data_IF_617267793284
#
_entry.id   IF_617267793284
#
_cell.length_a   1.000
_cell.length_b   1.000
_cell.length_c   1.000
_cell.angle_alpha   90.00
_cell.angle_beta   90.00
_cell.angle_gamma   90.00
#
_symmetry.space_group_name_H-M   'P 1'
#
loop_
_entity.id
_entity.type
_entity.pdbx_description
1 polymer ?
#
# COMPACT_ATOMS: atom_id res chain seq x y z
N UNK A 1 -46.47 -15.34 28.47
CA UNK A 1 -45.63 -14.12 28.45
C UNK A 1 -44.18 -13.65 28.52
N UNK A 2 -44.06 -14.42 29.52
CA UNK A 2 -42.07 -14.62 29.61
C UNK A 2 -41.49 -14.99 28.56
N UNK A 3 -41.20 -16.19 27.70
CA UNK A 3 -40.61 -16.46 26.33
C UNK A 3 -40.65 -15.68 25.04
N UNK A 4 -41.50 -14.72 24.67
CA UNK A 4 -41.36 -13.74 23.60
C UNK A 4 -40.52 -13.07 24.24
N UNK A 5 -40.08 -12.72 25.17
CA UNK A 5 -38.76 -11.75 25.83
C UNK A 5 -37.55 -12.58 25.45
N UNK A 6 -37.52 -13.44 25.73
CA UNK A 6 -36.29 -14.03 25.50
C UNK A 6 -36.28 -14.62 23.68
N UNK A 7 -37.15 -15.02 23.81
CA UNK A 7 -37.01 -14.94 21.91
C UNK A 7 -36.62 -13.43 20.94
N UNK A 8 -37.17 -12.29 21.56
CA UNK A 8 -36.91 -11.17 20.86
C UNK A 8 -35.36 -11.14 21.35
N UNK A 9 -34.88 -11.19 22.78
CA UNK A 9 -33.27 -11.07 23.06
C UNK A 9 -32.68 -11.84 22.10
N UNK A 10 -33.16 -13.04 21.48
CA UNK A 10 -31.91 -13.91 20.99
C UNK A 10 -32.20 -12.87 19.41
N UNK A 11 -32.93 -12.51 19.25
CA UNK A 11 -33.41 -12.06 17.83
C UNK A 11 -31.95 -10.50 17.56
N UNK A 12 -32.27 -9.67 18.58
CA UNK A 12 -31.23 -8.62 18.89
C UNK A 12 -29.87 -8.77 18.66
N UNK A 13 -29.39 -10.51 19.66
CA UNK A 13 -28.03 -10.74 19.62
C UNK A 13 -27.69 -11.43 18.40
N UNK A 14 -28.45 -11.73 17.39
CA UNK A 14 -28.31 -12.32 16.01
C UNK A 14 -28.19 -11.27 14.83
N UNK A 15 -29.07 -9.93 15.33
CA UNK A 15 -28.59 -8.84 14.22
C UNK A 15 -27.61 -8.15 14.13
N UNK A 16 -26.71 -8.31 15.32
CA UNK A 16 -25.25 -7.78 16.23
C UNK A 16 -24.19 -8.71 15.22
N UNK A 17 -24.12 -10.09 14.57
CA UNK A 17 -23.21 -11.10 14.47
C UNK A 17 -23.14 -10.89 12.97
N UNK A 18 -23.50 -10.08 12.50
CA UNK A 18 -23.23 -9.38 10.71
C UNK A 18 -21.73 -9.24 11.10
N UNK A 19 -20.31 -9.63 10.49
CA UNK A 19 -19.48 -9.18 10.41
C UNK A 19 -19.64 -7.72 9.17
N UNK A 20 -19.50 -6.61 9.62
CA UNK A 20 -19.24 -5.64 8.51
C UNK A 20 -17.67 -6.27 7.99
N UNK A 21 -18.14 -6.46 6.99
CA UNK A 21 -16.81 -6.99 6.52
C UNK A 21 -15.99 -5.68 5.59
N UNK A 22 -15.40 -4.95 6.67
CA UNK A 22 -14.67 -4.03 6.21
C UNK A 22 -14.23 -4.34 5.16
N UNK A 23 -13.93 -3.83 3.70
CA UNK A 23 -13.32 -4.05 2.73
C UNK A 23 -12.56 -2.87 2.67
N UNK A 24 -11.03 -3.78 3.52
CA UNK A 24 -9.52 -2.67 3.18
C UNK A 24 -8.32 -4.02 2.82
N UNK A 25 -9.03 -5.04 2.53
CA UNK A 25 -7.84 -6.43 2.13
C UNK A 25 -7.13 -6.19 0.91
N UNK A 26 -7.62 -5.06 -0.39
CA UNK A 26 -7.03 -5.15 -1.52
C UNK A 26 -5.55 -4.90 -1.72
N UNK A 27 -5.14 -3.67 -0.43
CA UNK A 27 -3.91 -3.46 -0.71
C UNK A 27 -2.56 -3.96 -0.18
N UNK A 28 -2.81 -4.65 0.84
CA UNK A 28 -2.04 -5.39 1.56
C UNK A 28 -1.24 -6.34 0.50
N UNK A 29 -2.47 -7.24 0.27
CA UNK A 29 -2.04 -8.30 -0.65
C UNK A 29 -1.06 -7.94 -2.08
N UNK A 30 -1.54 -6.84 -2.86
CA UNK A 30 -1.16 -6.36 -3.95
C UNK A 30 0.57 -6.32 -3.08
N UNK A 31 0.40 -5.55 -2.13
CA UNK A 31 2.60 -4.81 -1.82
C UNK A 31 2.79 -6.19 -1.40
N UNK A 32 1.99 -7.66 -0.44
CA UNK A 32 2.94 -8.95 0.04
C UNK A 32 3.33 -9.32 -1.87
N UNK A 33 2.95 -9.34 -2.70
CA UNK A 33 2.53 -9.86 -4.06
C UNK A 33 3.63 -9.11 -4.77
N UNK A 34 3.73 -7.99 -5.03
CA UNK A 34 4.36 -7.23 -5.20
C UNK A 34 6.14 -7.82 -4.54
N UNK A 35 6.19 -7.33 -3.51
CA UNK A 35 7.71 -7.78 -2.56
C UNK A 35 7.96 -9.41 -2.84
N UNK A 36 7.22 -10.21 -3.07
CA UNK A 36 7.57 -11.53 -3.65
C UNK A 36 8.44 -11.46 -5.37
N UNK A 37 7.70 -10.98 -5.95
CA UNK A 37 8.02 -10.79 -7.42
C UNK A 37 9.59 -10.11 -7.45
N UNK A 38 9.07 -8.96 -6.65
CA UNK A 38 10.68 -8.31 -6.24
C UNK A 38 11.77 -9.10 -5.79
N UNK A 39 11.92 -10.30 -5.01
CA UNK A 39 13.01 -11.39 -5.14
C UNK A 39 12.91 -11.66 -6.05
N UNK A 40 12.49 -12.77 -6.97
CA UNK A 40 12.42 -13.25 -8.22
C UNK A 40 13.48 -12.11 -9.34
N UNK A 41 12.61 -11.36 -9.26
CA UNK A 41 13.10 -10.02 -10.34
C UNK A 41 14.74 -10.35 -10.67
N UNK A 42 14.93 -10.22 -11.80
CA UNK A 42 16.60 -9.89 -12.38
C UNK A 42 16.52 -8.65 -12.44
N UNK A 43 17.72 -8.32 -12.13
CA UNK A 43 18.12 -6.75 -12.24
C UNK A 43 18.02 -6.04 -13.71
N UNK A 44 16.72 -5.53 -14.05
CA UNK A 44 16.56 -5.52 -15.28
C UNK A 44 15.16 -4.16 -15.21
N UNK A 45 14.63 -3.52 -15.67
CA UNK A 45 13.92 -2.21 -15.86
C UNK A 45 12.46 -2.85 -15.56
N UNK A 46 12.11 -4.16 -15.77
CA UNK A 46 10.93 -4.78 -14.80
C UNK A 46 10.91 -4.55 -13.41
N UNK A 47 12.02 -4.89 -13.06
CA UNK A 47 12.44 -4.68 -11.49
C UNK A 47 12.54 -3.07 -10.62
N UNK A 48 12.81 -2.42 -11.98
CA UNK A 48 12.43 -0.99 -11.72
C UNK A 48 11.09 -0.62 -11.75
N UNK A 49 10.10 -0.99 -12.44
CA UNK A 49 8.42 -0.86 -12.97
C UNK A 49 8.02 -1.24 -11.69
N UNK A 50 8.42 -2.48 -10.67
CA UNK A 50 7.75 -2.83 -10.15
C UNK A 50 7.96 -2.61 -8.52
N UNK A 51 9.62 -1.75 -8.54
CA UNK A 51 9.74 -0.49 -7.48
C UNK A 51 8.43 0.34 -7.15
N UNK A 52 8.43 1.16 -8.62
CA UNK A 52 7.92 2.42 -8.73
C UNK A 52 6.63 2.19 -8.39
N UNK A 53 5.63 0.96 -8.45
CA UNK A 53 4.31 0.74 -8.81
C UNK A 53 4.09 0.41 -7.13
N UNK A 54 5.36 -0.25 -6.73
CA UNK A 54 5.08 -0.20 -5.03
C UNK A 54 5.38 0.71 -3.91
N UNK A 55 6.18 1.78 -4.66
CA UNK A 55 6.15 3.42 -4.01
C UNK A 55 4.68 3.87 -4.32
N UNK A 56 4.26 3.40 -5.56
CA UNK A 56 2.83 4.47 -5.91
C UNK A 56 1.88 3.41 -5.25
N UNK A 57 1.74 2.22 -4.97
CA UNK A 57 0.67 1.55 -3.81
C UNK A 57 0.66 2.40 -1.97
N UNK A 58 2.19 2.87 -1.65
CA UNK A 58 2.35 3.00 -0.74
C UNK A 58 2.64 4.30 -0.15
N UNK A 59 2.37 5.65 -1.08
CA UNK A 59 2.85 7.11 -1.01
C UNK A 59 1.42 7.47 0.14
N UNK A 60 0.57 7.57 -0.08
CA UNK A 60 -0.39 7.87 0.62
C UNK A 60 -0.65 7.13 2.50
N UNK A 61 -0.54 5.68 2.38
CA UNK A 61 -0.26 5.02 3.67
C UNK A 61 1.33 5.29 4.39
N UNK A 62 1.97 4.60 3.86
CA UNK A 62 3.47 4.22 4.17
C UNK A 62 4.56 5.73 3.57
N UNK A 63 4.71 6.60 3.64
CA UNK A 63 4.78 6.81 2.82
C UNK A 63 6.94 7.59 3.25
N UNK A 64 7.37 7.04 4.24
CA UNK A 64 8.83 6.67 4.69
C UNK A 64 8.93 4.94 3.70
N UNK A 65 8.13 4.13 3.96
CA UNK A 65 8.49 3.02 3.12
C UNK A 65 7.95 3.06 1.74
N UNK A 66 7.53 4.04 0.76
CA UNK A 66 7.37 4.41 -0.57
C UNK A 66 8.57 5.04 -0.75
N UNK A 67 8.94 6.32 -0.38
CA UNK A 67 10.05 6.62 -0.04
C UNK A 67 11.42 5.62 -0.54
N UNK A 68 11.38 4.67 0.70
CA UNK A 68 12.29 3.56 0.11
C UNK A 68 12.44 3.19 -1.13
N UNK A 69 11.37 2.47 -1.54
CA UNK A 69 11.33 1.93 -2.96
C UNK A 69 11.34 2.71 -4.24
N UNK A 70 10.67 4.02 -4.08
CA UNK A 70 11.52 5.08 -4.91
C UNK A 70 13.05 5.12 -4.90
N UNK A 71 13.62 5.37 -3.78
CA UNK A 71 14.70 5.26 -3.87
C UNK A 71 15.62 3.91 -4.62
N UNK A 72 15.01 2.97 -4.06
CA UNK A 72 15.75 1.50 -4.76
C UNK A 72 15.16 1.75 -6.03
N UNK A 73 14.19 2.56 -6.84
CA UNK A 73 14.10 2.23 -8.05
C UNK A 73 15.24 3.20 -9.11
N UNK A 74 15.38 4.43 -8.10
CA UNK A 74 16.09 5.33 -8.85
C UNK A 74 17.66 4.85 -8.67
N UNK A 75 18.28 4.16 -8.23
CA UNK A 75 19.21 3.68 -8.04
C UNK A 75 19.43 2.40 -9.05
N UNK A 76 18.75 1.60 -8.81
CA UNK A 76 18.69 0.71 -10.22
C UNK A 76 18.22 1.54 -11.61
N UNK A 77 17.19 2.50 -11.91
CA UNK A 77 17.62 2.94 -12.93
C UNK A 77 18.93 3.75 -13.48
N UNK A 78 19.46 4.59 -12.96
CA UNK A 78 21.17 4.63 -12.71
C UNK A 78 21.67 3.68 -13.13
N UNK A 79 22.06 2.65 -13.39
CA UNK A 79 22.74 1.69 -13.12
C UNK A 79 22.76 1.21 -14.37
N UNK A 80 21.12 1.03 -15.20
CA UNK A 80 20.84 0.55 -15.84
C UNK A 80 20.52 1.73 -17.16
N UNK A 81 21.22 3.23 -16.90
CA UNK A 81 20.75 4.08 -17.85
C UNK A 81 19.27 3.81 -18.37
N UNK A 82 18.07 4.18 -17.27
CA UNK A 82 16.89 3.73 -18.10
C UNK A 82 16.33 5.00 -17.39
N UNK A 83 16.54 5.97 -18.59
CA UNK A 83 16.25 7.28 -18.18
C UNK A 83 14.55 7.26 -17.56
N UNK A 84 13.36 6.75 -17.99
CA UNK A 84 12.11 6.66 -17.79
C UNK A 84 11.66 6.14 -16.47
N UNK A 85 12.78 5.20 -16.01
CA UNK A 85 12.76 4.84 -14.72
C UNK A 85 13.06 6.30 -13.25
N UNK A 86 13.85 6.58 -14.00
CA UNK A 86 14.91 7.66 -13.20
C UNK A 86 14.24 9.14 -13.07
N UNK A 87 13.42 9.35 -14.49
CA UNK A 87 11.97 10.44 -13.92
C UNK A 87 10.60 10.01 -13.61
N UNK A 88 10.43 8.59 -13.42
CA UNK A 88 9.04 8.43 -12.54
C UNK A 88 9.79 8.07 -11.09
N UNK A 89 11.03 7.54 -10.96
CA UNK A 89 11.36 7.46 -9.64
C UNK A 89 11.59 9.16 -9.00
N UNK A 90 12.27 9.95 -9.42
CA UNK A 90 11.78 11.40 -8.98
C UNK A 90 10.60 11.79 -8.51
N UNK A 91 10.09 11.47 -9.80
CA UNK A 91 8.03 12.12 -9.20
C UNK A 91 7.66 11.72 -7.66
N UNK A 92 8.38 9.69 -7.53
CA UNK A 92 7.51 9.40 -6.73
C UNK A 92 8.19 10.00 -4.97
N UNK A 93 9.58 10.28 -5.20
CA UNK A 93 10.12 10.88 -4.46
C UNK A 93 9.65 12.30 -3.90
N UNK A 94 9.57 13.00 -4.80
CA UNK A 94 8.91 14.19 -5.09
C UNK A 94 7.04 14.04 -4.01
N UNK A 95 6.31 12.98 -4.40
CA UNK A 95 5.26 12.89 -3.99
C UNK A 95 4.98 12.49 -2.61
N UNK A 96 6.48 11.55 -2.15
CA UNK A 96 6.29 11.11 -1.15
C UNK A 96 6.59 12.13 0.08
N UNK A 97 7.83 13.43 -0.61
CA UNK A 97 8.16 14.09 0.67
C UNK A 97 7.37 15.14 0.72
N UNK A 98 5.81 15.36 -0.15
CA UNK A 98 5.17 16.34 -0.33
C UNK A 98 3.78 15.62 0.76
N UNK A 99 3.52 14.53 1.06
CA UNK A 99 2.83 14.05 1.47
C UNK A 99 3.60 13.48 3.25
N UNK A 100 5.03 13.44 3.15
CA UNK A 100 5.82 13.37 4.62
C UNK A 100 5.18 14.74 5.12
N UNK A 101 5.61 16.21 4.70
CA UNK A 101 5.56 17.47 5.46
C UNK A 101 4.06 17.76 5.60
N UNK A 102 3.18 17.33 4.79
CA UNK A 102 2.00 17.54 5.27
C UNK A 102 1.66 16.60 6.57
N UNK A 103 1.43 15.66 6.44
CA UNK A 103 1.66 14.85 7.88
C UNK A 103 2.08 15.19 9.32
N UNK A 104 3.36 16.17 9.01
CA UNK A 104 4.17 16.32 9.99
C UNK A 104 3.75 17.78 10.41
N UNK A 105 3.25 18.33 9.72
CA UNK A 105 2.44 20.26 9.72
C UNK A 105 1.13 19.83 10.50
N UNK A 106 0.51 18.56 10.32
CA UNK A 106 -1.05 18.46 11.15
C UNK A 106 -0.90 17.76 12.33
N UNK A 107 0.55 16.96 12.86
CA UNK A 107 0.55 16.71 14.13
C UNK A 107 0.93 17.63 15.23
#
# INVERSE_FOLDING_TARGET
MKNQGILLSCLLFLLLAFPINCFGQKEVQITDSLEQKLREAKFDTTRVSLLISLSRSLYLQESIKARFYASKALDLSQKLGFKKGIAESYGMLGATSWVNGNYQEAL
#
